data_IF_917704017874
#
_entry.id   IF_917704017874
#
_cell.length_a   1.000
_cell.length_b   1.000
_cell.length_c   1.000
_cell.angle_alpha   90.00
_cell.angle_beta   90.00
_cell.angle_gamma   90.00
#
_symmetry.space_group_name_H-M   'P 1'
#
loop_
_entity.id
_entity.type
_entity.pdbx_description
1 polymer ?
#
# COMPACT_ATOMS: atom_id res chain seq x y z
N UNK A 1 -25.92 -15.51 17.04
CA UNK A 1 -26.47 -14.48 15.99
C UNK A 1 -28.06 -14.99 16.63
N UNK A 2 -28.60 -13.34 16.12
CA UNK A 2 -30.64 -13.75 16.67
C UNK A 2 -31.42 -13.51 15.16
N UNK A 3 -30.61 -12.98 14.20
CA UNK A 3 -31.36 -12.66 13.17
C UNK A 3 -30.08 -13.03 11.73
N UNK A 4 -30.62 -13.86 10.36
CA UNK A 4 -29.90 -13.72 9.30
C UNK A 4 -30.25 -13.16 8.20
N UNK A 5 -29.61 -12.67 7.47
CA UNK A 5 -28.20 -11.88 7.54
C UNK A 5 -28.28 -11.27 9.08
N UNK A 6 -26.41 -11.11 9.47
CA UNK A 6 -26.52 -10.22 10.54
C UNK A 6 -26.63 -8.83 9.85
N UNK A 7 -27.33 -8.28 10.76
CA UNK A 7 -27.81 -6.61 10.55
C UNK A 7 -27.06 -5.74 11.42
N UNK A 8 -26.07 -5.84 12.26
CA UNK A 8 -25.62 -4.97 13.42
C UNK A 8 -23.92 -5.87 13.48
N UNK A 9 -23.16 -5.51 12.41
CA UNK A 9 -21.56 -5.92 12.44
C UNK A 9 -20.82 -5.03 13.16
N UNK A 10 -19.80 -5.66 14.09
CA UNK A 10 -18.56 -5.20 13.98
C UNK A 10 -17.39 -5.65 13.55
N UNK A 11 -16.83 -5.03 12.82
CA UNK A 11 -15.39 -5.30 12.14
C UNK A 11 -13.74 -4.55 12.81
N UNK A 12 -13.24 -5.37 13.68
CA UNK A 12 -11.97 -5.16 14.13
C UNK A 12 -10.60 -5.42 13.56
N UNK A 13 -11.00 -6.13 11.94
CA UNK A 13 -9.96 -5.40 10.79
C UNK A 13 -10.28 -4.52 9.86
N UNK A 14 -9.78 -3.92 9.16
CA UNK A 14 -9.77 -3.31 7.76
C UNK A 14 -10.47 -4.08 6.69
N UNK A 15 -9.84 -5.59 6.22
CA UNK A 15 -10.24 -6.46 5.60
C UNK A 15 -11.33 -6.40 5.00
N UNK A 16 -12.02 -6.96 6.60
CA UNK A 16 -14.16 -6.87 6.44
C UNK A 16 -14.55 -5.75 6.18
N UNK A 17 -13.96 -4.96 6.64
CA UNK A 17 -14.61 -3.14 6.42
C UNK A 17 -14.91 -3.16 5.09
N UNK A 18 -13.48 -3.26 4.68
CA UNK A 18 -13.36 -2.93 2.83
C UNK A 18 -13.99 -3.81 2.03
N UNK A 19 -14.57 -5.09 2.25
CA UNK A 19 -15.37 -6.04 1.86
C UNK A 19 -16.90 -5.53 1.92
N UNK A 20 -17.37 -5.25 3.16
CA UNK A 20 -18.28 -4.99 3.39
C UNK A 20 -18.67 -3.83 2.44
N UNK A 21 -17.92 -2.46 2.28
CA UNK A 21 -18.22 -1.48 1.67
C UNK A 21 -17.88 -1.83 -0.18
N UNK A 22 -17.18 -2.47 -0.53
CA UNK A 22 -16.95 -2.75 -1.83
C UNK A 22 -18.10 -4.21 -2.06
N UNK A 23 -18.85 -4.81 -1.18
CA UNK A 23 -20.49 -4.98 -1.53
C UNK A 23 -21.37 -4.52 -1.40
N UNK A 24 -21.60 -3.19 -1.05
CA UNK A 24 -22.14 -2.51 -0.71
C UNK A 24 -23.47 -2.69 0.96
N UNK A 25 -22.65 -2.99 1.39
CA UNK A 25 -23.43 -3.45 2.71
C UNK A 25 -22.85 -3.13 3.54
N UNK A 26 -22.51 -1.94 3.63
CA UNK A 26 -21.69 -1.16 4.85
C UNK A 26 -22.22 -0.64 5.96
N UNK A 27 -24.00 0.11 5.57
CA UNK A 27 -24.79 0.25 6.83
C UNK A 27 -25.31 -0.90 7.95
N UNK A 28 -24.75 -2.55 7.06
CA UNK A 28 -24.43 -3.24 8.60
C UNK A 28 -23.44 -2.65 9.91
N UNK A 29 -22.70 -2.39 9.43
CA UNK A 29 -21.08 -1.78 9.99
C UNK A 29 -21.69 -1.05 11.28
N UNK A 30 -21.57 -1.45 12.20
CA UNK A 30 -22.21 -0.07 13.56
C UNK A 30 -20.40 0.07 14.59
N UNK A 31 -19.49 -0.78 14.06
CA UNK A 31 -18.10 -0.28 14.98
C UNK A 31 -17.30 -0.80 14.18
N UNK A 32 -16.22 -0.17 14.43
CA UNK A 32 -14.62 -0.68 13.39
C UNK A 32 -13.78 -0.58 14.33
N UNK A 33 -12.33 -1.19 14.05
CA UNK A 33 -11.44 -1.01 14.73
C UNK A 33 -10.86 0.48 14.41
N UNK A 34 -9.66 1.25 15.54
CA UNK A 34 -8.90 1.73 14.91
C UNK A 34 -7.88 2.18 14.02
N UNK A 35 -7.68 0.67 12.88
CA UNK A 35 -6.83 0.64 12.35
C UNK A 35 -7.54 0.75 10.77
N UNK A 36 -9.09 0.87 10.64
CA UNK A 36 -9.51 0.83 9.68
C UNK A 36 -9.47 2.43 8.86
N UNK A 37 -8.71 2.34 8.31
CA UNK A 37 -8.75 3.71 6.90
C UNK A 37 -8.99 3.52 5.73
N UNK A 38 -9.49 2.41 5.17
CA UNK A 38 -10.51 2.05 3.77
C UNK A 38 -11.61 1.40 4.15
N UNK A 39 -12.43 2.25 3.49
CA UNK A 39 -12.11 3.32 1.98
C UNK A 39 -12.69 4.83 3.01
N UNK A 40 -11.72 5.31 3.07
CA UNK A 40 -11.24 6.80 3.17
C UNK A 40 -12.34 7.81 4.62
N UNK A 41 -13.93 7.36 3.63
CA UNK A 41 -14.88 8.19 5.08
C UNK A 41 -15.50 7.09 6.01
N UNK A 42 -14.46 5.63 6.21
CA UNK A 42 -14.89 4.69 7.71
C UNK A 42 -14.78 5.45 8.87
N UNK A 43 -13.93 6.50 8.89
CA UNK A 43 -13.73 6.87 10.20
C UNK A 43 -14.07 7.87 10.71
N UNK A 44 -15.19 8.51 9.64
CA UNK A 44 -15.73 9.56 9.92
C UNK A 44 -17.05 9.25 10.09
N UNK A 45 -17.22 7.97 9.60
CA UNK A 45 -19.09 7.26 9.71
C UNK A 45 -19.39 6.41 10.12
N UNK A 46 -17.95 5.42 11.17
CA UNK A 46 -18.13 4.43 12.17
C UNK A 46 -17.70 4.41 13.68
N UNK A 47 -17.57 4.24 14.43
CA UNK A 47 -17.47 4.34 16.09
C UNK A 47 -16.20 3.77 15.91
N UNK A 48 -15.18 3.86 16.35
CA UNK A 48 -14.06 3.06 16.61
C UNK A 48 -13.87 2.53 18.08
N UNK A 49 -14.28 1.31 18.27
CA UNK A 49 -14.09 0.03 19.34
C UNK A 49 -12.96 -1.03 19.86
N UNK A 50 -11.76 -0.96 18.70
CA UNK A 50 -10.74 -1.29 19.11
C UNK A 50 -9.37 -0.96 18.82
N UNK A 51 -8.37 -1.28 19.42
CA UNK A 51 -6.91 -1.41 18.85
C UNK A 51 -6.61 -2.49 18.06
N UNK A 52 -5.96 -3.15 17.35
CA UNK A 52 -5.30 -4.28 16.70
C UNK A 52 -5.20 -5.51 17.81
N UNK A 53 -4.85 -5.53 19.09
CA UNK A 53 -4.65 -6.43 20.15
C UNK A 53 -5.56 -6.17 21.28
N UNK A 54 -6.00 -5.03 21.11
CA UNK A 54 -7.12 -4.58 22.21
C UNK A 54 -8.43 -4.33 21.63
N UNK A 55 -9.41 -4.31 22.68
CA UNK A 55 -11.16 -4.36 22.43
C UNK A 55 -11.61 -3.77 23.44
N UNK A 56 -12.18 -2.57 23.30
CA UNK A 56 -13.19 -2.13 24.51
C UNK A 56 -14.60 -2.98 24.43
N UNK A 57 -14.46 -4.16 25.48
CA UNK A 57 -15.96 -4.87 24.88
C UNK A 57 -16.75 -4.50 25.26
N UNK A 58 -17.05 -3.51 26.52
CA UNK A 58 -18.31 -2.38 26.92
C UNK A 58 -18.86 -2.10 26.03
N UNK A 59 -17.64 -1.08 25.01
CA UNK A 59 -17.94 -0.21 23.80
C UNK A 59 -18.78 -0.77 23.00
N UNK A 60 -18.32 -2.45 22.64
CA UNK A 60 -18.63 -3.32 21.60
C UNK A 60 -20.17 -4.02 21.99
N UNK A 61 -20.36 -3.96 23.04
CA UNK A 61 -21.32 -4.72 23.43
C UNK A 61 -22.71 -3.46 23.57
N UNK A 62 -22.43 -2.36 23.83
CA UNK A 62 -23.06 -0.99 23.96
C UNK A 62 -23.67 -0.80 22.67
N UNK A 63 -22.91 -1.10 20.93
CA UNK A 63 -23.34 -1.66 20.25
C UNK A 63 -24.46 -2.23 19.38
N UNK A 64 -24.89 -3.29 20.27
CA UNK A 64 -25.57 -4.23 20.39
C UNK A 64 -25.34 -5.60 19.12
N UNK A 65 -23.74 -5.57 18.91
CA UNK A 65 -23.68 -6.10 17.24
C UNK A 65 -24.35 -7.51 17.71
N UNK A 66 -25.15 -8.14 16.63
CA UNK A 66 -25.20 -9.41 16.04
C UNK A 66 -24.05 -10.57 15.94
N UNK A 67 -23.16 -9.83 15.15
CA UNK A 67 -21.47 -10.59 14.39
C UNK A 67 -20.93 -9.43 15.01
N UNK A 68 -19.49 -10.10 15.35
CA UNK A 68 -17.87 -9.41 15.41
C UNK A 68 -17.16 -10.38 14.37
N UNK A 69 -16.39 -9.48 13.32
CA UNK A 69 -15.43 -10.46 12.84
C UNK A 69 -14.45 -9.52 13.31
N UNK A 70 -13.46 -10.69 13.66
CA UNK A 70 -12.27 -10.37 13.92
C UNK A 70 -10.73 -10.93 12.96
N UNK A 71 -9.28 -11.14 13.48
CA UNK A 71 -8.65 -11.71 12.25
C UNK A 71 -7.39 -11.95 13.08
N UNK A 72 -6.75 -13.12 12.88
CA UNK A 72 -5.66 -13.15 13.43
C UNK A 72 -5.41 -13.93 14.63
N UNK A 73 -4.27 -15.03 15.18
CA UNK A 73 -4.34 -15.55 16.40
C UNK A 73 -3.70 -14.35 17.32
N UNK A 74 -3.70 -12.90 17.07
CA UNK A 74 -3.17 -12.19 18.07
C UNK A 74 -4.46 -11.78 18.77
N UNK A 75 -5.99 -12.11 17.94
CA UNK A 75 -7.24 -11.52 18.56
C UNK A 75 -7.45 -12.69 19.49
N UNK A 76 -6.89 -13.69 19.46
CA UNK A 76 -7.58 -15.35 20.04
C UNK A 76 -8.56 -14.58 21.57
N UNK A 77 -7.65 -14.09 22.51
CA UNK A 77 -7.81 -13.73 23.39
C UNK A 77 -9.62 -12.72 23.81
N UNK A 78 -9.35 -11.88 22.10
CA UNK A 78 -10.65 -10.73 22.31
C UNK A 78 -11.87 -11.50 21.87
N UNK A 79 -12.00 -12.35 21.00
CA UNK A 79 -12.59 -13.34 20.61
C UNK A 79 -13.51 -14.37 21.58
N UNK A 80 -12.54 -14.64 22.61
CA UNK A 80 -12.73 -15.59 23.94
C UNK A 80 -14.08 -14.95 24.55
N UNK A 81 -13.53 -13.34 24.74
CA UNK A 81 -14.22 -12.60 25.80
C UNK A 81 -15.34 -12.04 25.15
N UNK A 82 -15.51 -11.80 24.09
CA UNK A 82 -16.70 -11.48 22.69
C UNK A 82 -17.59 -13.35 23.02
N UNK A 83 -17.22 -13.92 23.00
CA UNK A 83 -17.99 -15.54 23.36
C UNK A 83 -18.28 -15.85 24.13
N UNK A 84 -17.77 -15.48 25.72
CA UNK A 84 -18.05 -15.02 26.91
C UNK A 84 -19.55 -14.34 27.39
N UNK A 85 -18.78 -13.43 26.69
CA UNK A 85 -20.16 -12.33 26.73
C UNK A 85 -21.45 -12.39 25.73
N UNK A 86 -21.62 -13.63 25.10
CA UNK A 86 -22.32 -14.01 24.33
C UNK A 86 -22.65 -13.59 22.41
N UNK A 87 -21.70 -13.16 22.20
CA UNK A 87 -21.28 -12.78 21.12
C UNK A 87 -21.27 -13.46 20.11
N UNK A 88 -21.98 -13.88 18.62
CA UNK A 88 -21.22 -14.49 17.86
C UNK A 88 -20.31 -13.86 17.24
N UNK A 89 -19.10 -14.84 17.12
CA UNK A 89 -18.16 -14.09 16.59
C UNK A 89 -17.24 -15.03 15.71
N UNK A 90 -16.92 -14.53 14.20
CA UNK A 90 -16.31 -15.08 13.14
C UNK A 90 -14.86 -14.47 12.84
N UNK A 91 -14.16 -15.72 13.56
CA UNK A 91 -12.66 -15.63 13.26
C UNK A 91 -11.95 -15.66 12.14
N UNK A 92 -11.15 -15.04 11.28
CA UNK A 92 -10.38 -15.08 10.10
C UNK A 92 -8.79 -15.40 10.78
N UNK A 93 -8.40 -16.26 10.12
CA UNK A 93 -6.63 -16.77 10.16
C UNK A 93 -6.34 -16.82 8.87
N UNK A 94 -6.51 -16.49 7.63
CA UNK A 94 -5.82 -16.41 6.16
C UNK A 94 -4.30 -16.15 6.18
N UNK A 95 -3.51 -16.69 5.45
CA UNK A 95 -1.93 -16.18 5.56
C UNK A 95 -1.79 -16.48 3.98
N UNK A 96 -2.74 -16.50 3.24
CA UNK A 96 -2.15 -17.22 1.97
C UNK A 96 -3.50 -15.63 0.87
N UNK A 97 -2.94 -15.62 -0.48
CA UNK A 97 -3.89 -14.76 -1.82
C UNK A 97 -5.33 -15.94 -1.28
N UNK A 98 -5.12 -17.23 -1.75
CA UNK A 98 -6.44 -17.88 -2.12
C UNK A 98 -7.58 -17.83 -0.60
N UNK A 99 -6.71 -18.01 0.55
CA UNK A 99 -7.16 -17.18 2.09
C UNK A 99 -8.47 -15.94 2.28
N UNK A 100 -7.74 -14.61 1.29
CA UNK A 100 -8.17 -13.54 0.92
C UNK A 100 -9.28 -13.80 0.54
N UNK A 101 -9.26 -14.48 -0.99
CA UNK A 101 -10.25 -14.37 -1.70
C UNK A 101 -11.32 -15.63 -0.84
N UNK A 102 -11.11 -16.29 -0.28
CA UNK A 102 -11.94 -17.54 0.52
C UNK A 102 -13.05 -16.51 2.01
N UNK A 103 -12.30 -15.32 1.87
CA UNK A 103 -12.32 -14.41 3.15
C UNK A 103 -13.24 -13.57 2.34
N UNK A 104 -12.92 -12.99 1.44
CA UNK A 104 -14.45 -12.46 0.43
C UNK A 104 -15.57 -12.81 0.61
N UNK A 105 -15.46 -14.24 0.09
CA UNK A 105 -16.27 -15.07 -0.65
C UNK A 105 -17.48 -15.63 1.06
N UNK A 106 -16.47 -15.54 1.84
CA UNK A 106 -17.09 -15.88 3.56
C UNK A 106 -17.72 -14.64 3.89
N UNK A 107 -17.42 -13.27 3.78
CA UNK A 107 -18.19 -12.50 4.24
C UNK A 107 -19.16 -12.18 3.37
N UNK A 108 -19.16 -12.22 2.10
CA UNK A 108 -20.43 -12.45 1.47
C UNK A 108 -21.29 -13.32 1.60
N UNK A 109 -21.13 -14.48 1.82
CA UNK A 109 -22.21 -15.59 2.52
C UNK A 109 -22.58 -15.25 3.68
N UNK A 110 -22.05 -14.78 4.68
CA UNK A 110 -22.55 -14.36 6.02
C UNK A 110 -23.83 -13.11 5.63
N UNK A 111 -23.37 -12.49 4.73
CA UNK A 111 -24.44 -11.27 4.94
C UNK A 111 -25.13 -10.96 3.39
N UNK A 112 -25.65 -12.95 3.41
CA UNK A 112 -26.72 -13.05 2.03
C UNK A 112 -26.04 -12.25 0.68
N UNK A 113 -24.78 -11.54 0.40
CA UNK A 113 -24.78 -10.66 -0.81
C UNK A 113 -23.54 -11.90 -1.17
N UNK A 114 -23.68 -13.29 -1.64
CA UNK A 114 -22.97 -14.55 -2.05
C UNK A 114 -22.74 -13.76 -3.72
N UNK A 115 -23.74 -13.45 -4.48
CA UNK A 115 -23.47 -12.89 -5.76
C UNK A 115 -22.10 -12.26 -6.28
N UNK A 116 -22.63 -11.10 -5.34
CA UNK A 116 -21.49 -9.87 -5.59
C UNK A 116 -20.29 -9.65 -5.08
N UNK A 117 -20.05 -10.91 -4.10
CA UNK A 117 -19.05 -11.62 -3.36
C UNK A 117 -18.21 -12.18 -4.42
N UNK A 118 -18.53 -13.33 -4.88
CA UNK A 118 -18.13 -14.44 -5.81
C UNK A 118 -17.86 -13.18 -7.21
N UNK A 119 -18.52 -11.97 -7.71
CA UNK A 119 -18.20 -11.47 -8.65
C UNK A 119 -16.98 -10.55 -8.48
N UNK A 120 -16.63 -10.47 -7.12
CA UNK A 120 -15.63 -9.61 -6.37
C UNK A 120 -14.20 -10.67 -6.40
N UNK A 121 -14.19 -11.84 -6.02
CA UNK A 121 -13.14 -12.72 -5.98
C UNK A 121 -12.83 -12.60 -7.13
N UNK A 122 -13.61 -12.94 -8.09
CA UNK A 122 -13.53 -13.65 -9.62
C UNK A 122 -12.66 -12.17 -10.56
N UNK A 123 -13.42 -11.17 -10.23
CA UNK A 123 -12.13 -9.96 -10.25
C UNK A 123 -11.15 -9.94 -10.05
N UNK A 124 -10.55 -10.36 -8.97
CA UNK A 124 -9.54 -10.28 -8.47
C UNK A 124 -8.54 -11.57 -8.78
N UNK A 125 -9.41 -12.66 -8.94
CA UNK A 125 -9.00 -13.89 -9.41
C UNK A 125 -8.54 -13.87 -11.11
N UNK A 126 -8.86 -12.75 -11.49
CA UNK A 126 -8.71 -12.92 -13.28
C UNK A 126 -8.10 -11.46 -13.19
N UNK A 127 -7.72 -10.75 -12.58
CA UNK A 127 -6.42 -9.41 -12.65
C UNK A 127 -5.16 -10.53 -11.76
N UNK A 128 -4.71 -11.30 -10.67
CA UNK A 128 -3.58 -11.88 -10.85
C UNK A 128 -3.50 -12.35 -11.49
N UNK A 129 -4.45 -13.25 -12.40
CA UNK A 129 -3.94 -14.41 -13.58
C UNK A 129 -3.27 -13.47 -14.68
N UNK A 130 -3.94 -12.27 -14.88
CA UNK A 130 -3.17 -11.03 -16.12
C UNK A 130 -1.99 -11.20 -15.51
N UNK A 131 -1.80 -10.17 -14.47
CA UNK A 131 -0.88 -9.96 -14.07
C UNK A 131 0.68 -10.91 -13.97
N UNK A 132 0.16 -12.03 -13.39
CA UNK A 132 1.38 -12.89 -13.40
C UNK A 132 1.65 -13.34 -15.03
N UNK A 133 0.65 -13.70 -16.00
CA UNK A 133 1.12 -13.47 -17.27
C UNK A 133 1.85 -12.59 -18.16
N UNK A 134 1.64 -11.04 -17.77
CA UNK A 134 2.28 -9.94 -18.20
C UNK A 134 3.57 -10.25 -17.70
N UNK A 135 4.02 -11.20 -16.53
CA UNK A 135 5.19 -11.19 -16.15
C UNK A 135 6.31 -12.37 -16.28
N UNK A 136 5.57 -12.98 -17.47
CA UNK A 136 5.65 -14.92 -17.93
C UNK A 136 7.26 -13.91 -18.64
N UNK A 137 8.27 -14.25 -18.76
CA UNK A 137 9.34 -14.86 -19.72
C UNK A 137 10.37 -13.24 -19.57
N UNK A 138 10.06 -12.41 -18.44
CA UNK A 138 10.56 -11.07 -17.88
C UNK A 138 11.82 -11.46 -16.87
N UNK A 139 12.80 -11.35 -16.69
CA UNK A 139 13.68 -11.14 -15.41
C UNK A 139 13.15 -10.68 -14.40
N UNK A 140 13.18 -11.48 -13.58
CA UNK A 140 12.54 -11.58 -12.26
C UNK A 140 13.89 -10.70 -11.10
N UNK A 141 13.45 -9.73 -10.40
CA UNK A 141 14.10 -9.01 -9.41
C UNK A 141 13.95 -9.96 -8.35
N UNK A 142 14.95 -10.17 -7.49
CA UNK A 142 14.73 -10.27 -6.08
C UNK A 142 14.55 -9.70 -4.98
N UNK A 143 13.14 -9.78 -4.47
CA UNK A 143 12.97 -8.98 -3.66
C UNK A 143 12.78 -9.85 -1.89
N UNK A 144 13.31 -8.66 -1.47
CA UNK A 144 13.07 -8.72 -0.02
C UNK A 144 11.89 -8.00 0.87
N UNK A 145 11.40 -8.29 1.61
CA UNK A 145 10.08 -7.48 1.76
C UNK A 145 10.45 -7.40 3.24
N UNK A 146 10.62 -6.44 3.81
CA UNK A 146 10.97 -6.41 5.38
C UNK A 146 9.39 -5.58 6.27
N UNK A 147 8.61 -6.31 6.71
CA UNK A 147 7.43 -6.26 7.72
C UNK A 147 8.02 -5.66 8.85
N UNK A 148 9.32 -5.73 9.34
CA UNK A 148 9.47 -5.02 11.08
C UNK A 148 11.44 -4.90 10.85
N UNK A 149 11.32 -3.74 11.17
CA UNK A 149 12.69 -2.89 11.43
C UNK A 149 13.43 -3.69 12.53
N UNK A 150 13.26 -4.52 13.55
CA UNK A 150 13.82 -4.92 14.92
C UNK A 150 12.91 -5.57 15.45
N UNK A 151 13.67 -6.60 15.76
CA UNK A 151 14.18 -7.82 15.28
C UNK A 151 13.73 -7.41 13.55
N UNK A 152 14.24 -7.92 12.57
CA UNK A 152 14.07 -7.69 10.85
C UNK A 152 13.00 -9.02 10.63
N UNK A 153 12.06 -8.52 9.91
CA UNK A 153 11.20 -9.80 10.23
C UNK A 153 10.79 -9.66 8.69
N UNK A 154 11.14 -10.87 7.64
CA UNK A 154 10.47 -11.01 6.28
C UNK A 154 9.41 -11.01 5.89
N UNK A 155 9.04 -11.07 4.68
CA UNK A 155 7.26 -10.85 4.32
C UNK A 155 6.73 -12.54 4.71
N UNK A 156 5.26 -12.20 4.90
CA UNK A 156 4.22 -13.60 5.23
C UNK A 156 3.65 -13.75 3.52
N UNK A 157 3.18 -15.17 4.22
CA UNK A 157 2.08 -16.08 2.38
C UNK A 157 2.15 -15.14 1.54
N UNK A 158 1.20 -14.32 2.08
CA UNK A 158 0.31 -13.87 0.68
C UNK A 158 1.13 -12.57 0.22
N UNK A 159 2.35 -11.80 1.05
CA UNK A 159 3.18 -10.79 0.26
C UNK A 159 4.12 -11.27 -0.53
N UNK A 160 4.58 -12.68 -0.18
CA UNK A 160 5.74 -13.59 -1.16
C UNK A 160 4.91 -13.86 -2.26
N UNK A 161 3.74 -14.47 -2.58
CA UNK A 161 2.65 -15.22 -3.53
C UNK A 161 2.74 -13.44 -3.86
N UNK A 162 2.18 -12.33 -3.93
CA UNK A 162 1.72 -11.29 -4.81
C UNK A 162 3.23 -10.65 -5.04
N UNK A 163 4.34 -10.67 -4.50
CA UNK A 163 5.84 -10.37 -5.13
C UNK A 163 5.66 -11.50 -6.36
N UNK A 164 5.54 -12.76 -6.56
CA UNK A 164 5.66 -13.39 -7.10
C UNK A 164 4.50 -13.34 -8.30
N UNK A 165 3.41 -12.93 -8.25
CA UNK A 165 2.44 -12.59 -8.98
C UNK A 165 2.94 -10.99 -9.74
N UNK A 166 3.30 -10.37 -9.44
CA UNK A 166 4.30 -9.26 -9.67
C UNK A 166 5.66 -9.08 -11.12
N UNK A 167 5.72 -10.56 -10.33
CA UNK A 167 7.18 -10.90 -11.75
C UNK A 167 8.37 -10.67 -10.34
N UNK A 168 8.48 -10.53 -9.49
CA UNK A 168 9.60 -10.83 -8.51
C UNK A 168 9.43 -12.08 -7.74
N UNK A 169 10.58 -12.39 -7.15
CA UNK A 169 11.61 -13.91 -6.83
C UNK A 169 11.57 -13.12 -5.05
N UNK A 170 10.61 -13.76 -4.47
CA UNK A 170 11.09 -13.27 -2.94
C UNK A 170 12.04 -14.21 -2.97
N UNK A 171 13.17 -13.56 -1.53
CA UNK A 171 14.47 -13.95 -1.46
C UNK A 171 14.35 -14.95 -0.27
N UNK A 172 13.24 -15.18 0.52
CA UNK A 172 13.23 -16.07 2.06
C UNK A 172 11.70 -16.70 1.50
N UNK A 173 11.60 -17.60 0.49
CA UNK A 173 9.81 -18.32 0.16
C UNK A 173 9.75 -18.99 1.69
N UNK A 174 10.97 -20.16 2.14
CA UNK A 174 10.79 -20.79 3.22
C UNK A 174 10.15 -20.23 4.58
N UNK A 175 10.61 -19.29 4.65
CA UNK A 175 10.36 -18.41 5.37
C UNK A 175 8.35 -17.78 5.68
N UNK A 176 8.25 -17.24 4.46
CA UNK A 176 6.68 -16.39 3.97
C UNK A 176 5.77 -17.69 4.24
N UNK A 177 5.80 -19.40 4.21
CA UNK A 177 5.33 -20.03 5.00
C UNK A 177 4.90 -20.31 6.16
N UNK A 178 5.82 -19.94 7.09
CA UNK A 178 5.83 -19.35 8.31
C UNK A 178 4.51 -18.42 8.55
N UNK A 179 3.78 -18.74 9.77
CA UNK A 179 2.51 -18.19 10.09
C UNK A 179 2.73 -17.14 11.42
N UNK A 180 3.38 -17.54 11.99
CA UNK A 180 4.31 -16.65 12.95
C UNK A 180 4.83 -15.64 12.63
N UNK A 181 5.26 -14.11 13.13
CA UNK A 181 6.27 -13.32 12.67
C UNK A 181 7.45 -13.58 13.52
N UNK A 182 7.56 -14.28 14.29
CA UNK A 182 9.22 -14.75 15.23
C UNK A 182 9.60 -15.66 14.55
N UNK A 183 8.74 -16.57 13.51
CA UNK A 183 9.43 -17.74 12.85
C UNK A 183 10.32 -16.96 11.63
N UNK A 184 9.56 -16.04 11.44
CA UNK A 184 10.30 -15.07 9.74
C UNK A 184 11.00 -14.23 10.56
N UNK A 185 11.71 -13.80 11.32
CA UNK A 185 12.62 -13.69 12.05
C UNK A 185 14.20 -13.87 10.89
N UNK A 186 14.74 -12.40 10.04
CA UNK A 186 16.19 -13.28 9.30
C UNK A 186 17.11 -12.29 10.14
N UNK A 187 18.67 -12.81 10.03
CA UNK A 187 19.52 -12.28 10.41
C UNK A 187 20.20 -10.91 9.40
N UNK A 188 20.41 -9.76 9.81
CA UNK A 188 20.96 -8.99 8.66
C UNK A 188 21.77 -9.81 7.93
N UNK A 189 22.84 -10.50 8.16
CA UNK A 189 24.15 -11.10 7.29
C UNK A 189 23.15 -12.03 6.08
N UNK A 190 22.00 -12.82 6.25
CA UNK A 190 21.05 -13.32 5.52
C UNK A 190 20.79 -12.36 4.57
N UNK A 191 20.39 -11.31 4.54
CA UNK A 191 19.58 -10.37 3.81
C UNK A 191 20.44 -9.84 3.21
N UNK A 192 21.99 -9.18 3.65
CA UNK A 192 23.35 -9.17 2.76
C UNK A 192 23.36 -10.33 1.61
N UNK A 193 23.43 -11.54 2.05
CA UNK A 193 23.86 -12.65 1.38
C UNK A 193 22.62 -12.78 0.65
N UNK A 194 22.00 -12.68 0.66
CA UNK A 194 20.66 -12.56 -0.39
C UNK A 194 20.75 -11.77 -1.55
N UNK A 195 21.41 -10.93 -1.35
CA UNK A 195 21.60 -9.39 -2.17
C UNK A 195 20.46 -9.36 -3.24
N UNK A 196 19.39 -8.87 -2.48
CA UNK A 196 17.89 -8.49 -2.88
C UNK A 196 18.45 -7.16 -4.13
N UNK A 197 17.56 -7.30 -5.42
CA UNK A 197 17.45 -6.25 -6.48
C UNK A 197 16.30 -5.48 -5.88
N UNK A 198 15.46 -5.72 -4.86
CA UNK A 198 14.46 -4.66 -4.55
C UNK A 198 14.30 -5.12 -3.11
N UNK A 199 14.11 -3.55 -1.86
CA UNK A 199 13.58 -3.64 -0.81
C UNK A 199 12.45 -3.34 -0.56
N UNK A 200 11.07 -3.91 -0.76
CA UNK A 200 10.11 -3.53 -0.09
C UNK A 200 10.01 -3.52 1.39
N UNK A 201 9.86 -2.34 1.75
CA UNK A 201 9.05 -2.22 3.45
C UNK A 201 8.06 -1.44 3.97
N UNK A 202 7.60 -2.41 5.03
CA UNK A 202 6.42 -1.79 5.17
C UNK A 202 6.21 -2.33 6.75
N UNK A 203 6.17 -1.27 7.75
CA UNK A 203 6.22 -1.22 9.30
C UNK A 203 4.93 -1.13 9.44
N UNK A 204 4.27 -1.70 10.69
CA UNK A 204 3.09 -1.87 10.79
C UNK A 204 2.84 -0.98 11.97
N UNK A 205 2.19 0.42 11.94
CA UNK A 205 1.99 1.34 12.51
C UNK A 205 2.89 2.32 12.49
N UNK A 206 4.16 2.32 12.01
CA UNK A 206 4.97 3.01 11.92
C UNK A 206 5.47 3.32 10.24
N UNK A 207 6.16 5.00 10.06
CA UNK A 207 6.19 5.39 8.97
C UNK A 207 7.88 4.52 8.74
N UNK A 208 7.92 3.92 7.29
CA UNK A 208 9.41 3.67 6.93
C UNK A 208 9.86 5.16 6.61
N UNK A 209 11.31 4.32 7.17
CA UNK A 209 12.76 5.50 6.58
C UNK A 209 13.82 4.74 5.73
N UNK A 210 13.58 4.87 4.43
CA UNK A 210 14.48 4.32 3.66
C UNK A 210 16.33 4.87 3.93
N UNK A 211 16.12 5.65 4.66
CA UNK A 211 18.26 5.81 4.76
C UNK A 211 18.32 5.29 6.25
N UNK A 212 17.21 4.88 7.06
CA UNK A 212 17.89 4.14 8.11
C UNK A 212 18.08 2.41 8.11
N UNK A 213 17.31 1.80 6.75
CA UNK A 213 17.82 0.47 5.95
C UNK A 213 18.98 0.89 5.32
N UNK A 214 19.50 1.89 4.47
CA UNK A 214 20.39 1.93 3.81
C UNK A 214 21.39 2.21 4.97
N UNK A 215 21.63 2.49 5.92
CA UNK A 215 22.49 2.78 6.74
C UNK A 215 23.00 1.64 7.79
N UNK A 216 22.09 0.08 7.74
CA UNK A 216 22.63 -0.49 8.83
C UNK A 216 23.93 -1.49 8.19
N UNK A 217 24.96 -1.75 8.65
CA UNK A 217 26.18 -2.06 8.73
C UNK A 217 26.63 -3.17 7.72
N UNK A 218 27.29 -2.97 6.53
CA UNK A 218 27.15 -4.21 5.54
C UNK A 218 26.24 -3.93 4.33
N UNK A 219 25.08 -2.86 4.50
CA UNK A 219 24.09 -3.16 3.04
C UNK A 219 24.25 -2.45 2.17
N UNK A 220 25.64 -1.66 1.95
CA UNK A 220 26.05 -1.10 1.21
C UNK A 220 26.57 -1.78 0.37
N UNK A 221 26.87 -3.31 0.26
CA UNK A 221 26.66 -4.40 -0.39
C UNK A 221 25.99 -4.76 -1.18
N UNK A 222 24.41 -4.40 -0.61
CA UNK A 222 23.22 -4.88 -1.37
C UNK A 222 22.95 -4.22 -2.23
N UNK A 223 22.43 -4.49 -3.93
CA UNK A 223 22.11 -4.31 -5.19
C UNK A 223 21.18 -3.22 -5.12
N UNK A 224 19.73 -3.30 -3.94
CA UNK A 224 19.02 -2.62 -3.62
C UNK A 224 18.83 -1.46 -3.18
N UNK A 225 20.29 -1.35 -2.49
CA UNK A 225 21.00 0.00 -1.16
C UNK A 225 22.02 0.16 -2.13
N UNK A 226 22.13 0.08 -2.96
CA UNK A 226 23.45 0.87 -4.08
C UNK A 226 22.36 1.72 -5.05
N UNK A 227 21.53 1.09 -5.46
CA UNK A 227 20.61 1.45 -6.81
C UNK A 227 19.79 2.10 -6.45
N UNK A 228 19.44 2.60 -5.42
CA UNK A 228 18.43 3.40 -4.37
C UNK A 228 16.76 2.81 -4.47
N UNK A 229 16.69 1.38 -4.46
CA UNK A 229 15.68 1.12 -4.84
C UNK A 229 14.82 0.20 -3.72
N UNK A 230 15.41 1.18 -2.54
CA UNK A 230 13.98 0.72 -1.26
C UNK A 230 12.95 1.60 -1.31
N UNK A 231 11.67 0.75 -1.81
CA UNK A 231 10.38 1.32 -1.20
C UNK A 231 9.62 0.77 -0.38
N UNK A 232 9.00 2.38 0.29
CA UNK A 232 7.81 1.99 1.11
C UNK A 232 6.40 1.60 0.63
N UNK A 233 5.99 0.38 0.89
CA UNK A 233 4.65 0.17 0.73
C UNK A 233 3.55 0.49 1.86
N UNK A 234 2.52 1.39 1.71
CA UNK A 234 1.80 1.74 2.75
C UNK A 234 1.25 0.56 3.73
N UNK A 235 1.42 0.10 4.89
CA UNK A 235 0.73 -0.54 5.42
C UNK A 235 -0.72 -1.31 5.61
N UNK A 236 -1.70 -0.13 5.60
CA UNK A 236 -2.83 -0.28 4.88
C UNK A 236 -3.38 -0.79 3.48
N UNK A 237 -2.33 -0.77 2.31
CA UNK A 237 -2.19 -1.91 1.19
C UNK A 237 -1.48 -3.09 1.20
N UNK A 238 -0.83 -3.64 2.15
CA UNK A 238 -0.38 -4.96 1.93
C UNK A 238 -0.12 -5.87 3.11
N UNK A 239 -0.28 -5.17 4.22
CA UNK A 239 0.08 -6.16 5.37
C UNK A 239 -1.47 -6.48 6.13
N UNK A 240 -2.49 -5.94 5.15
CA UNK A 240 -3.97 -6.57 5.68
C UNK A 240 -3.92 -7.18 4.57
N UNK A 241 -4.86 -8.56 5.06
CA UNK A 241 -4.96 -9.87 3.96
C UNK A 241 -6.06 -9.60 3.48
N UNK A 242 -6.48 -8.26 2.91
CA UNK A 242 -7.83 -8.13 2.48
C UNK A 242 -7.29 -7.65 0.83
N UNK A 243 -8.65 -6.94 0.16
CA UNK A 243 -8.79 -6.28 -1.10
C UNK A 243 -7.83 -5.49 -1.42
N UNK A 244 -7.43 -4.81 -0.32
CA UNK A 244 -6.27 -3.81 -1.16
C UNK A 244 -5.06 -4.47 -1.32
N UNK A 245 -4.19 -5.72 -0.97
CA UNK A 245 -3.57 -6.23 -0.84
C UNK A 245 -3.38 -6.78 -2.40
N UNK A 246 -4.48 -7.74 -3.44
CA UNK A 246 -4.92 -7.77 -4.04
C UNK A 246 -5.46 -6.59 -5.14
N UNK A 247 -5.34 -5.59 -5.10
CA UNK A 247 -5.94 -4.12 -5.67
C UNK A 247 -4.35 -3.30 -5.81
N UNK A 248 -4.54 -2.17 -4.86
CA UNK A 248 -3.60 -0.83 -4.72
C UNK A 248 -2.22 -1.47 -4.66
N UNK A 249 -1.95 -2.67 -3.25
CA UNK A 249 -0.80 -3.27 -2.76
C UNK A 249 -0.22 -3.96 -4.07
N UNK A 250 -0.58 -4.60 -4.95
CA UNK A 250 -0.10 -5.30 -5.85
C UNK A 250 -0.14 -4.09 -6.97
N UNK A 251 -0.54 -3.09 -7.32
CA UNK A 251 0.24 -2.26 -8.58
C UNK A 251 1.50 -1.82 -7.95
N UNK A 252 1.45 -1.35 -6.39
CA UNK A 252 2.95 -0.46 -5.85
C UNK A 252 3.74 -1.52 -5.58
N UNK A 253 3.95 -2.81 -5.64
CA UNK A 253 4.49 -4.07 -5.46
C UNK A 253 4.78 -3.91 -7.38
N UNK A 254 4.42 -3.91 -7.89
CA UNK A 254 4.11 -4.08 -9.91
C UNK A 254 5.25 -2.86 -9.87
N UNK A 255 4.40 -1.39 -9.58
CA UNK A 255 5.32 -0.32 -9.88
C UNK A 255 6.72 -0.41 -9.09
N UNK A 256 7.20 -1.03 -8.10
CA UNK A 256 8.65 -1.19 -7.36
C UNK A 256 9.26 -1.83 -8.08
N UNK A 257 8.70 -2.93 -8.80
CA UNK A 257 9.27 -4.21 -9.41
C UNK A 257 9.85 -3.69 -11.05
N UNK A 258 9.42 -2.75 -11.04
CA UNK A 258 9.86 -2.02 -13.11
C UNK A 258 10.92 -1.83 -13.32
N UNK A 259 11.83 -2.08 -14.24
CA UNK A 259 13.26 -2.21 -14.30
C UNK A 259 13.47 -0.28 -14.07
N UNK A 260 14.39 0.08 -13.62
CA UNK A 260 14.71 1.52 -13.48
C UNK A 260 14.60 1.77 -15.01
N UNK A 261 13.73 2.63 -15.91
CA UNK A 261 14.03 3.26 -16.71
C UNK A 261 15.55 3.94 -16.89
N UNK A 262 16.12 3.63 -17.75
CA UNK A 262 17.54 4.15 -18.18
C UNK A 262 17.00 5.75 -18.51
N UNK A 263 17.85 6.35 -17.47
CA UNK A 263 17.57 8.09 -17.47
C UNK A 263 17.57 8.85 -18.97
N UNK A 264 17.67 7.67 -19.95
CA UNK A 264 17.45 8.13 -20.92
C UNK A 264 16.49 7.98 -21.67
N UNK A 265 15.91 7.01 -21.23
CA UNK A 265 14.06 6.64 -21.68
C UNK A 265 12.97 6.49 -21.01
N UNK A 266 13.36 7.34 -19.80
CA UNK A 266 12.12 7.23 -19.08
C UNK A 266 11.15 8.40 -19.41
N UNK A 267 10.35 8.35 -20.70
CA UNK A 267 9.43 9.51 -21.03
C UNK A 267 8.71 9.84 -19.53
N UNK A 268 8.59 11.07 -20.08
CA UNK A 268 7.87 11.75 -18.62
C UNK A 268 6.93 11.36 -17.88
N UNK A 269 6.49 11.37 -16.73
CA UNK A 269 5.28 10.94 -16.47
C UNK A 269 4.66 11.46 -16.98
N UNK A 270 3.59 10.25 -17.30
CA UNK A 270 1.92 11.33 -17.89
C UNK A 270 1.79 12.44 -16.67
N UNK A 271 1.24 13.33 -16.21
CA UNK A 271 0.54 13.55 -15.36
C UNK A 271 -0.85 13.51 -15.21
N UNK A 272 -1.14 12.52 -13.80
CA UNK A 272 -2.95 12.53 -13.19
C UNK A 272 -3.06 13.48 -12.87
N UNK A 273 -3.11 14.57 -12.60
CA UNK A 273 -3.67 15.69 -11.86
C UNK A 273 -4.15 16.35 -13.11
N UNK A 274 -5.26 17.01 -13.21
CA UNK A 274 -5.43 18.61 -13.78
C UNK A 274 -4.70 19.65 -12.80
N UNK A 275 -4.36 20.40 -13.80
CA UNK A 275 -3.68 21.65 -13.15
C UNK A 275 -5.22 22.49 -12.98
N UNK A 276 -5.27 23.16 -11.47
CA UNK A 276 -6.36 24.26 -11.09
C UNK A 276 -5.44 25.42 -12.05
N UNK A 277 -5.79 26.57 -12.11
CA UNK A 277 -5.81 28.16 -12.85
C UNK A 277 -4.68 28.49 -12.22
N UNK A 278 -4.63 28.50 -10.85
CA UNK A 278 -3.53 29.28 -10.31
C UNK A 278 -2.01 28.03 -10.90
N UNK A 279 -2.50 27.19 -10.58
CA UNK A 279 -0.95 26.30 -11.34
C UNK A 279 -0.54 26.37 -12.37
N UNK A 280 -1.97 26.77 -13.62
CA UNK A 280 -1.42 26.93 -15.00
C UNK A 280 -1.14 28.02 -15.48
N UNK A 281 -1.28 28.97 -14.27
CA UNK A 281 -0.75 30.42 -14.29
C UNK A 281 1.13 30.59 -14.50
N UNK A 282 0.80 29.86 -12.76
CA UNK A 282 2.35 30.09 -12.20
C UNK A 282 2.99 28.88 -13.24
N UNK A 283 2.92 28.00 -14.00
CA UNK A 283 3.47 27.00 -14.43
C UNK A 283 3.85 27.87 -15.91
N UNK A 284 3.03 29.09 -16.68
CA UNK A 284 3.53 29.73 -17.83
C UNK A 284 4.74 30.90 -17.51
N UNK A 285 4.96 30.84 -16.64
CA UNK A 285 6.07 32.30 -15.76
C UNK A 285 7.11 30.88 -16.15
N UNK A 286 7.26 29.67 -15.89
CA UNK A 286 8.72 28.92 -15.66
C UNK A 286 8.91 28.70 -17.29
N UNK A 287 10.02 28.94 -17.71
CA UNK A 287 10.46 29.18 -19.33
C UNK A 287 10.70 27.28 -19.59
N UNK A 288 10.81 27.30 -21.06
CA UNK A 288 10.35 25.77 -21.55
C UNK A 288 12.31 25.78 -22.18
N UNK A 289 12.86 26.92 -21.67
CA UNK A 289 14.62 26.86 -22.37
C UNK A 289 15.03 28.01 -21.40
N UNK A 290 15.92 27.36 -20.68
CA UNK A 290 16.50 28.47 -19.77
C UNK A 290 15.91 27.91 -18.20
N UNK A 291 16.21 29.00 -17.57
CA UNK A 291 15.62 28.52 -15.93
C UNK A 291 15.15 29.85 -15.14
N UNK A 292 14.57 29.79 -14.51
CA UNK A 292 13.86 30.70 -13.38
C UNK A 292 13.82 30.58 -12.09
N UNK A 293 14.91 31.99 -11.23
CA UNK A 293 14.52 31.23 -9.73
C UNK A 293 13.96 30.68 -8.89
N UNK A 294 13.45 30.08 -8.02
CA UNK A 294 12.55 29.78 -7.12
C UNK A 294 11.90 30.53 -6.37
N UNK A 295 12.60 31.82 -5.80
CA UNK A 295 12.29 32.87 -5.55
C UNK A 295 11.38 33.69 -6.22
N UNK A 296 11.54 33.80 -7.73
CA UNK A 296 10.21 34.09 -8.13
C UNK A 296 9.00 33.45 -8.82
N UNK A 297 9.12 32.11 -8.12
CA UNK A 297 7.80 30.92 -8.04
C UNK A 297 7.01 31.03 -6.93
N UNK A 298 5.78 31.42 -6.59
CA UNK A 298 4.91 31.43 -5.28
C UNK A 298 5.31 29.87 -4.53
N UNK A 299 5.50 29.99 -3.50
CA UNK A 299 6.44 28.79 -2.77
C UNK A 299 5.46 27.85 -2.10
N UNK A 300 4.48 27.91 -2.44
CA UNK A 300 3.64 26.81 -2.15
C UNK A 300 2.98 26.47 -3.66
N UNK A 301 3.36 26.75 -4.81
CA UNK A 301 3.05 26.16 -6.22
C UNK A 301 4.31 26.12 -6.53
N UNK A 302 5.39 26.54 -6.34
CA UNK A 302 6.68 25.59 -6.47
C UNK A 302 6.64 24.27 -6.10
N UNK A 303 7.15 23.63 -4.85
CA UNK A 303 6.51 22.67 -4.19
C UNK A 303 5.52 21.26 -4.77
N UNK A 304 4.03 22.04 -4.81
CA UNK A 304 3.36 21.23 -6.12
C UNK A 304 3.65 21.21 -6.90
N UNK A 305 3.86 21.91 -8.37
CA UNK A 305 4.72 22.13 -9.14
C UNK A 305 6.24 21.01 -10.00
N UNK A 306 6.62 21.32 -8.42
CA UNK A 306 8.37 20.70 -8.77
C UNK A 306 7.52 18.97 -7.90
N UNK A 307 7.11 18.34 -6.88
CA UNK A 307 6.35 17.11 -6.90
C UNK A 307 5.32 16.68 -7.58
N UNK A 308 4.86 17.27 -8.34
CA UNK A 308 3.89 16.80 -9.40
C UNK A 308 4.70 16.67 -10.92
N UNK A 309 6.26 16.76 -11.00
CA UNK A 309 6.83 16.93 -12.01
C UNK A 309 6.42 17.97 -13.54
N UNK A 310 5.69 19.28 -13.17
CA UNK A 310 5.49 19.66 -14.26
C UNK A 310 6.81 20.80 -14.27
N UNK A 311 7.37 20.85 -13.35
CA UNK A 311 9.02 21.93 -13.38
C UNK A 311 9.78 20.48 -12.39
N UNK A 312 11.04 21.05 -13.30
CA UNK A 312 12.10 20.06 -12.96
C UNK A 312 13.06 21.39 -12.09
N UNK A 313 14.07 20.99 -11.30
CA UNK A 313 15.30 21.77 -11.20
C UNK A 313 16.41 21.88 -12.02
N UNK A 314 17.40 22.75 -12.45
CA UNK A 314 17.97 22.65 -13.45
C UNK A 314 19.52 23.69 -13.12
N UNK A 315 19.10 24.10 -11.97
CA UNK A 315 20.45 24.89 -11.24
C UNK A 315 20.53 24.81 -9.90
N UNK A 316 21.71 24.63 -9.39
CA UNK A 316 21.36 24.17 -7.43
C UNK A 316 23.16 25.16 -7.48
N UNK A 317 22.50 26.22 -6.58
CA UNK A 317 23.92 27.21 -6.02
C UNK A 317 24.37 26.46 -4.64
N UNK A 318 25.35 25.80 -4.72
CA UNK A 318 25.92 24.93 -3.57
C UNK A 318 26.67 25.69 -2.44
N UNK A 319 25.99 27.32 -2.36
CA UNK A 319 25.94 27.51 -0.53
C UNK A 319 24.92 27.30 0.35
N UNK A 320 25.30 26.47 1.03
CA UNK A 320 24.29 26.22 2.15
C UNK A 320 22.83 27.32 2.78
N UNK A 321 22.71 28.48 2.11
CA UNK A 321 21.92 29.55 2.17
C UNK A 321 20.94 29.53 1.03
N UNK A 322 19.93 28.88 1.42
CA UNK A 322 18.80 28.38 0.20
C UNK A 322 18.46 30.17 -0.39
N UNK A 323 18.52 30.05 -1.73
CA UNK A 323 17.21 31.17 -2.36
C UNK A 323 17.74 31.67 -3.77
N UNK A 324 18.77 30.60 -4.44
CA UNK A 324 18.69 30.37 -5.76
C UNK A 324 18.78 29.00 -6.39
N UNK A 325 17.73 27.73 -6.28
CA UNK A 325 17.64 26.89 -7.26
C UNK A 325 16.92 27.60 -8.11
N UNK A 326 16.88 26.98 -9.49
CA UNK A 326 17.02 27.10 -10.51
C UNK A 326 15.88 26.19 -11.76
N UNK A 327 14.40 26.77 -11.92
CA UNK A 327 13.45 25.34 -12.37
C UNK A 327 12.99 25.95 -13.95
N UNK A 328 12.93 24.85 -14.63
CA UNK A 328 12.83 25.04 -15.91
C UNK A 328 11.20 23.79 -16.32
N UNK A 329 10.52 24.24 -17.30
CA UNK A 329 8.91 23.26 -17.40
C UNK A 329 9.81 22.17 -17.73
N UNK A 330 8.90 21.03 -17.44
CA UNK A 330 8.89 19.54 -18.40
C UNK A 330 8.44 19.55 -19.25
N UNK A 331 8.44 18.49 -20.50
CA UNK A 331 8.12 18.13 -21.54
C UNK A 331 6.71 17.59 -21.48
N UNK A 332 6.16 17.28 -20.23
CA UNK A 332 4.67 16.91 -19.70
C UNK A 332 3.74 18.51 -19.34
N UNK A 333 4.87 19.51 -19.28
CA UNK A 333 4.01 20.64 -18.51
C UNK A 333 3.95 21.34 -19.85
N UNK A 334 4.92 21.40 -20.90
CA UNK A 334 4.52 22.31 -22.73
C UNK A 334 3.34 21.05 -22.91
N UNK A 335 3.55 19.86 -22.97
CA UNK A 335 2.14 19.42 -23.63
C UNK A 335 0.86 19.65 -22.82
N UNK A 336 0.62 19.63 -21.55
CA UNK A 336 -0.19 20.08 -21.02
C UNK A 336 -0.53 21.38 -21.14
N UNK A 337 -0.15 22.24 -21.77
CA UNK A 337 -0.26 23.75 -21.67
C UNK A 337 -0.75 24.30 -23.32
N UNK A 338 -0.07 23.10 -24.04
CA UNK A 338 -0.01 23.88 -25.63
C UNK A 338 -0.67 22.22 -26.13
N UNK A 339 -1.77 22.16 -26.43
CA UNK A 339 -2.05 20.53 -26.31
C UNK A 339 -1.90 20.79 -28.00
N UNK A 340 -0.71 20.05 -29.21
CA UNK A 340 -0.82 20.05 -30.64
C UNK A 340 0.30 20.95 -31.17
N UNK A 341 1.06 21.51 -30.39
CA UNK A 341 2.56 22.17 -31.27
C UNK A 341 3.63 21.03 -30.91
N UNK A 342 4.33 20.86 -31.73
CA UNK A 342 5.46 20.10 -32.35
C UNK A 342 6.71 20.97 -31.27
N UNK A 343 7.59 19.93 -31.03
CA UNK A 343 9.19 20.96 -30.96
C UNK A 343 9.57 21.38 -32.35
N UNK A 344 10.17 22.70 -32.30
CA UNK A 344 11.12 22.94 -33.28
C UNK A 344 12.22 22.64 -32.92
N UNK A 345 13.25 21.70 -33.91
CA UNK A 345 14.14 21.24 -33.51
C UNK A 345 15.28 21.91 -33.57
#
# INVERSE_FOLDING_TARGET
>A
MRRFPPERIVCLTEETVETLYLLGEQDRIVGVSGYAVRPAQVRREKPRVSAFTRADIPKILALAPDLVLTFSDLQADIVADLVRAGIAVHAFNHRDVAGILAMIRTVGALVDARDKAETLARGYEGRLARMAAEARGRPRPRVYFEEWDGPLISGIGWVSELVSVAGGEDVFPELAAQAAAKDRIVAPEAVVAAAPDVILASWCGKKVVPARIAARPGWDAIPAVRENRIVEIKSPLILQPGPAALSDGLDAIRQALAPLANALDAAPPRPPWPLSERHRAVLLKVPDEGWIEGSRIDGRCLDVLLRRGWIRRVHVDGRRQSRRDGYQRTPAARAALFPGVQPTT
#
